data_IF_622026524101
#
_entry.id   IF_622026524101
#
_cell.length_a   1.000
_cell.length_b   1.000
_cell.length_c   1.000
_cell.angle_alpha   90.00
_cell.angle_beta   90.00
_cell.angle_gamma   90.00
#
_symmetry.space_group_name_H-M   'P 1'
#
loop_
_entity.id
_entity.type
_entity.pdbx_description
1 polymer ?
#
# COMPACT_ATOMS: atom_id res chain seq x y z
N UNK A 1 -9.80 -54.48 1.44
CA UNK A 1 -8.52 -53.65 0.60
C UNK A 1 -9.49 -52.27 -0.09
N UNK A 2 -9.15 -51.45 0.13
CA UNK A 2 -9.89 -50.68 -0.43
C UNK A 2 -9.16 -50.40 -2.14
N UNK A 3 -9.95 -50.19 -3.00
CA UNK A 3 -9.58 -50.11 -4.51
C UNK A 3 -9.50 -48.26 -4.91
N UNK A 4 -8.48 -47.94 -4.91
CA UNK A 4 -8.04 -46.11 -5.53
C UNK A 4 -8.58 -46.51 -6.65
N UNK A 5 -9.49 -45.83 -6.77
CA UNK A 5 -9.69 -45.46 -8.76
C UNK A 5 -8.83 -44.63 -9.16
N UNK A 6 -8.35 -44.84 -10.55
CA UNK A 6 -7.28 -43.88 -10.88
C UNK A 6 -7.95 -42.88 -11.34
N UNK A 7 -9.60 -42.41 -11.43
CA UNK A 7 -10.07 -41.22 -11.89
C UNK A 7 -10.19 -40.40 -10.42
N UNK A 8 -10.08 -41.25 -9.21
CA UNK A 8 -10.18 -39.77 -8.03
C UNK A 8 -8.65 -39.37 -8.18
N UNK A 9 -7.56 -39.76 -9.08
CA UNK A 9 -6.38 -38.82 -8.97
C UNK A 9 -6.24 -37.83 -9.77
N UNK A 10 -6.90 -37.75 -11.01
CA UNK A 10 -6.65 -36.62 -11.51
C UNK A 10 -7.65 -35.30 -10.96
N UNK A 11 -8.19 -35.54 -10.00
CA UNK A 11 -9.17 -34.53 -9.97
C UNK A 11 -8.93 -33.71 -8.64
N UNK A 12 -7.27 -34.50 -8.04
CA UNK A 12 -7.09 -34.25 -6.66
C UNK A 12 -5.91 -33.24 -7.49
N UNK A 13 -5.54 -33.42 -8.54
CA UNK A 13 -4.15 -32.64 -8.61
C UNK A 13 -4.62 -31.15 -9.51
N UNK A 14 -5.83 -31.01 -9.80
CA UNK A 14 -6.37 -29.79 -10.42
C UNK A 14 -6.55 -28.42 -9.58
N UNK A 15 -7.06 -28.73 -8.15
CA UNK A 15 -6.92 -27.80 -6.77
C UNK A 15 -5.66 -27.04 -6.77
N UNK A 16 -4.70 -28.17 -6.83
CA UNK A 16 -2.90 -27.12 -6.57
C UNK A 16 -2.73 -26.28 -7.53
N UNK A 17 -2.59 -26.37 -8.51
CA UNK A 17 -2.38 -25.85 -9.54
C UNK A 17 -3.31 -23.96 -9.39
N UNK A 18 -4.37 -23.83 -8.85
CA UNK A 18 -5.02 -22.67 -9.13
C UNK A 18 -4.12 -21.36 -8.32
N UNK A 19 -3.17 -21.93 -7.36
CA UNK A 19 -3.01 -21.10 -5.99
C UNK A 19 -1.52 -20.50 -6.67
N UNK A 20 -1.06 -20.86 -7.94
CA UNK A 20 0.15 -20.39 -8.05
C UNK A 20 -0.07 -19.52 -8.99
N UNK A 21 -1.34 -19.04 -9.54
CA UNK A 21 -1.68 -17.76 -10.11
C UNK A 21 -1.82 -16.25 -9.55
N UNK A 22 -1.23 -16.20 -8.03
CA UNK A 22 -1.00 -14.72 -7.61
C UNK A 22 -0.04 -14.33 -7.88
N UNK A 23 0.82 -14.20 -9.15
CA UNK A 23 2.09 -13.59 -9.28
C UNK A 23 1.37 -11.86 -8.77
N UNK A 24 2.22 -11.41 -8.01
CA UNK A 24 2.46 -10.48 -7.38
C UNK A 24 3.59 -9.19 -8.40
N UNK A 25 4.06 -10.08 -9.22
CA UNK A 25 4.76 -9.07 -10.19
C UNK A 25 4.45 -8.00 -10.81
N UNK A 26 5.64 -7.34 -11.09
CA UNK A 26 5.65 -5.71 -11.85
C UNK A 26 4.95 -5.90 -12.94
N UNK A 27 3.55 -5.76 -13.53
CA UNK A 27 3.20 -5.61 -14.87
C UNK A 27 2.13 -7.09 -15.32
N UNK A 28 1.29 -7.27 -13.68
CA UNK A 28 0.14 -8.04 -14.20
C UNK A 28 -0.66 -7.04 -13.83
N UNK A 29 -2.43 -7.80 -14.00
CA UNK A 29 -3.39 -7.11 -13.94
C UNK A 29 -3.58 -6.21 -12.59
N UNK A 30 -2.99 -6.85 -11.39
CA UNK A 30 -3.40 -6.56 -10.73
C UNK A 30 -2.14 -5.20 -10.18
N UNK A 31 -1.50 -5.06 -10.43
CA UNK A 31 -0.42 -4.00 -10.72
C UNK A 31 -0.49 -3.18 -11.37
N UNK A 32 -0.99 -2.89 -12.93
CA UNK A 32 -1.88 -1.96 -13.69
C UNK A 32 -2.81 -1.38 -12.53
N UNK A 33 -3.97 -2.15 -12.39
CA UNK A 33 -4.84 -1.79 -11.26
C UNK A 33 -4.08 -0.89 -10.22
N UNK A 34 -3.28 -1.24 -9.73
CA UNK A 34 -2.63 -0.30 -8.42
C UNK A 34 -2.01 1.12 -8.77
N UNK A 35 -1.09 0.24 -10.02
CA UNK A 35 -0.88 1.88 -10.28
C UNK A 35 -1.51 2.93 -11.34
N UNK A 36 -2.88 2.68 -11.83
CA UNK A 36 -3.62 4.05 -12.31
C UNK A 36 -4.37 4.31 -11.23
N UNK A 37 -4.67 3.67 -9.94
CA UNK A 37 -4.94 4.40 -8.26
C UNK A 37 -3.98 5.50 -7.99
N UNK A 38 -2.77 5.04 -8.01
CA UNK A 38 -1.54 5.84 -7.83
C UNK A 38 -1.26 6.57 -8.80
N UNK A 39 -1.44 6.58 -10.08
CA UNK A 39 -1.25 7.79 -10.52
C UNK A 39 -2.65 8.82 -10.42
N UNK A 40 -4.01 8.52 -10.41
CA UNK A 40 -5.27 9.50 -9.77
C UNK A 40 -5.04 10.51 -8.09
N UNK A 41 -4.58 9.31 -7.46
CA UNK A 41 -4.15 9.85 -5.99
C UNK A 41 -2.78 10.88 -6.17
N UNK A 42 -1.85 10.61 -7.35
CA UNK A 42 -0.79 11.74 -7.43
C UNK A 42 -1.27 13.08 -8.14
N UNK A 43 -2.23 12.13 -9.14
CA UNK A 43 -3.00 13.73 -9.77
C UNK A 43 -3.66 14.66 -8.93
N UNK A 44 -4.77 13.63 -7.80
CA UNK A 44 -5.85 14.58 -6.88
C UNK A 44 -4.25 15.66 -6.03
N UNK A 45 -3.47 14.71 -5.34
CA UNK A 45 -2.66 14.91 -4.38
C UNK A 45 -2.23 16.92 -5.14
N UNK A 46 -1.50 16.72 -6.51
CA UNK A 46 -0.97 18.34 -6.72
C UNK A 46 -2.13 19.02 -7.08
N UNK A 47 -3.49 18.74 -7.71
CA UNK A 47 -4.56 19.57 -8.08
C UNK A 47 -5.26 20.21 -6.87
N UNK A 48 -5.51 19.28 -5.71
CA UNK A 48 -5.97 19.85 -4.41
C UNK A 48 -4.96 20.68 -3.29
N UNK A 49 -3.62 19.89 -3.89
CA UNK A 49 -2.45 20.00 -3.03
C UNK A 49 -1.44 21.05 -2.98
N UNK A 50 -1.42 22.00 -4.22
CA UNK A 50 -0.08 22.78 -5.16
C UNK A 50 1.04 22.46 -4.54
N UNK A 51 1.47 22.95 -3.26
CA UNK A 51 2.05 23.15 -2.66
C UNK A 51 3.01 21.73 -2.38
N UNK A 52 2.11 20.57 -2.91
CA UNK A 52 3.28 18.95 -3.05
C UNK A 52 3.86 18.90 -4.03
N UNK A 53 3.22 19.73 -5.10
CA UNK A 53 3.97 19.21 -6.30
C UNK A 53 5.45 19.47 -6.03
N UNK A 54 6.03 20.59 -5.34
CA UNK A 54 7.84 21.14 -4.96
C UNK A 54 8.21 19.53 -4.00
N UNK A 55 6.96 19.09 -3.08
CA UNK A 55 7.84 17.74 -2.25
C UNK A 55 7.49 16.63 -3.28
N UNK A 56 7.05 16.72 -4.45
CA UNK A 56 7.58 15.50 -5.53
C UNK A 56 8.55 15.34 -6.36
N UNK A 57 8.59 16.85 -6.36
CA UNK A 57 10.01 17.05 -7.41
C UNK A 57 11.46 16.94 -6.56
N UNK A 58 11.31 17.29 -4.93
CA UNK A 58 12.49 17.46 -4.58
C UNK A 58 12.23 15.98 -3.92
N UNK A 59 11.72 14.85 -3.87
CA UNK A 59 11.67 13.97 -2.79
C UNK A 59 13.08 12.90 -4.30
N UNK A 60 13.64 11.87 -3.44
CA UNK A 60 14.35 10.93 -4.34
C UNK A 60 13.37 9.68 -4.23
N UNK A 61 12.32 9.71 -3.75
CA UNK A 61 11.05 8.65 -3.87
C UNK A 61 9.61 8.83 -3.17
N UNK A 62 8.79 8.23 -3.66
CA UNK A 62 7.11 8.57 -3.02
C UNK A 62 6.75 7.50 -3.18
N UNK A 63 5.98 7.25 -1.88
CA UNK A 63 5.30 6.06 -1.56
C UNK A 63 3.59 6.52 -1.34
N UNK A 64 3.29 5.61 -2.81
CA UNK A 64 2.22 6.43 -2.47
C UNK A 64 1.24 5.02 -2.35
N UNK A 65 0.62 4.83 -0.66
CA UNK A 65 -1.07 4.35 -0.62
C UNK A 65 -2.30 5.07 -0.94
N UNK A 66 -2.84 4.34 -2.40
CA UNK A 66 -4.20 5.02 -2.72
C UNK A 66 -5.12 4.65 -1.88
N UNK A 67 -5.04 3.71 -1.31
CA UNK A 67 -6.67 3.36 -0.68
C UNK A 67 -5.74 2.49 0.80
N UNK A 68 -6.03 3.38 2.36
CA UNK A 68 -6.01 2.80 3.34
C UNK A 68 -6.90 2.57 4.01
N UNK A 69 -7.75 1.50 4.31
CA UNK A 69 -8.84 1.04 4.79
C UNK A 69 -8.56 1.15 6.47
N UNK A 70 -8.85 1.42 7.38
CA UNK A 70 -8.95 0.91 9.07
C UNK A 70 -10.44 0.80 9.20
N UNK A 71 -10.53 0.04 10.15
CA UNK A 71 -11.63 -0.55 10.43
C UNK A 71 -11.63 -0.74 11.78
N UNK A 72 -12.18 -0.84 12.86
CA UNK A 72 -12.42 -1.42 13.92
C UNK A 72 -13.61 -1.05 14.90
N UNK A 73 -13.84 -1.70 16.75
CA UNK A 73 -15.01 -1.66 17.44
C UNK A 73 -13.99 -1.98 18.63
N UNK A 74 -13.26 -1.32 19.70
CA UNK A 74 -12.83 -1.72 20.27
C UNK A 74 -10.99 -2.31 20.50
N UNK A 75 -11.40 -2.58 19.29
CA UNK A 75 -9.98 -3.78 18.60
C UNK A 75 -10.26 -3.33 17.11
N UNK A 76 -9.27 -2.76 16.35
CA UNK A 76 -9.28 -2.33 14.66
C UNK A 76 -7.87 -2.57 14.26
N UNK A 77 -8.00 -2.65 13.12
CA UNK A 77 -6.60 -2.62 12.03
C UNK A 77 -6.89 -1.97 10.80
N UNK A 78 -5.45 -1.49 10.37
CA UNK A 78 -5.04 -0.76 9.27
C UNK A 78 -4.56 -1.39 8.26
N UNK A 79 -5.40 -1.69 6.99
CA UNK A 79 -4.52 -2.23 6.13
C UNK A 79 -4.76 -1.32 4.52
N UNK A 80 -3.77 -1.64 3.87
CA UNK A 80 -3.48 -1.06 2.99
C UNK A 80 -2.38 -1.50 1.16
N UNK A 81 -2.28 -0.76 0.09
CA UNK A 81 -1.28 -1.33 -0.79
C UNK A 81 -0.90 -0.32 -1.22
N UNK A 82 0.00 -0.21 -1.70
CA UNK A 82 0.80 0.88 -2.40
C UNK A 82 1.54 0.93 -3.57
N UNK A 83 2.65 1.60 -4.25
CA UNK A 83 3.71 1.48 -4.81
C UNK A 83 4.92 2.52 -4.56
N UNK A 84 6.02 2.01 -4.53
CA UNK A 84 7.19 3.56 -4.12
C UNK A 84 7.25 3.48 -5.50
N UNK A 85 7.53 4.89 -6.26
CA UNK A 85 7.93 5.53 -7.09
C UNK A 85 9.36 6.64 -7.06
N UNK A 86 10.32 6.06 -7.99
CA UNK A 86 11.51 7.23 -7.99
C UNK A 86 11.53 7.40 -9.63
N UNK A 87 11.61 8.43 -9.56
CA UNK A 87 11.79 9.76 -11.18
C UNK A 87 9.79 9.21 -11.87
N UNK A 88 9.01 8.68 -10.81
CA UNK A 88 7.79 9.00 -11.47
C UNK A 88 7.63 7.20 -12.41
N UNK A 89 8.69 6.55 -12.23
CA UNK A 89 8.42 4.84 -12.40
C UNK A 89 8.14 4.19 -10.71
N UNK A 90 7.39 3.55 -11.35
CA UNK A 90 6.92 2.53 -10.38
C UNK A 90 7.62 1.45 -10.33
N UNK A 91 8.69 1.47 -8.72
CA UNK A 91 9.76 0.76 -8.49
C UNK A 91 10.00 -0.92 -7.77
N UNK A 92 8.84 -1.07 -6.76
CA UNK A 92 8.15 -1.29 -5.75
C UNK A 92 6.95 -1.47 -5.51
N UNK A 93 5.73 -2.46 -4.94
CA UNK A 93 4.56 -2.07 -4.12
C UNK A 93 5.23 -3.16 -3.27
N UNK A 94 4.16 -2.29 -2.07
CA UNK A 94 4.26 -2.36 -0.88
C UNK A 94 2.88 -2.69 0.18
N UNK A 95 2.48 -3.52 1.22
CA UNK A 95 1.52 -3.55 1.96
C UNK A 95 1.65 -3.13 3.13
N UNK A 96 0.80 -2.58 3.48
CA UNK A 96 0.78 -1.47 5.01
C UNK A 96 -0.18 -2.72 5.79
N UNK A 97 0.25 -3.26 7.05
CA UNK A 97 -1.01 -3.86 7.94
C UNK A 97 -0.55 -3.50 9.32
N UNK A 98 -1.15 -3.14 10.31
CA UNK A 98 -1.10 -3.01 11.41
C UNK A 98 -2.63 -3.02 12.38
N UNK A 99 -2.42 -3.60 13.83
CA UNK A 99 -3.49 -4.07 14.45
C UNK A 99 -3.45 -2.35 15.33
N UNK A 100 -4.71 -1.81 15.55
CA UNK A 100 -4.76 -1.29 16.81
C UNK A 100 -5.37 -0.90 17.80
N UNK A 101 -5.47 -0.68 19.09
CA UNK A 101 -6.25 -0.76 19.84
C UNK A 101 -6.92 0.78 20.21
N UNK A 102 -8.25 0.91 20.31
CA UNK A 102 -9.00 1.93 20.90
C UNK A 102 -10.67 2.10 20.89
N UNK A 103 -11.24 2.80 21.01
CA UNK A 103 -12.96 3.43 21.15
C UNK A 103 -13.16 3.72 19.88
N UNK A 104 -12.33 3.54 18.57
CA UNK A 104 -13.03 3.85 16.94
C UNK A 104 -13.79 2.44 16.85
N UNK A 105 -14.81 3.31 16.76
CA UNK A 105 -16.49 2.65 16.26
C UNK A 105 -16.37 2.93 14.90
N UNK A 106 -16.37 2.11 14.20
CA UNK A 106 -16.14 2.54 11.98
C UNK A 106 -15.64 1.91 11.12
N UNK A 107 -15.63 2.50 10.20
CA UNK A 107 -14.85 2.17 9.08
C UNK A 107 -14.26 3.58 8.63
N UNK A 108 -12.70 4.02 7.98
CA UNK A 108 -13.03 5.00 7.07
C UNK A 108 -11.84 4.50 6.14
N UNK A 109 -11.25 4.87 5.39
CA UNK A 109 -10.74 5.13 3.91
C UNK A 109 -10.12 6.65 3.80
N UNK A 110 -8.44 6.30 3.58
CA UNK A 110 -8.00 7.55 2.98
C UNK A 110 -6.70 6.88 2.06
N UNK A 111 -6.15 7.92 1.58
CA UNK A 111 -4.27 8.21 0.86
C UNK A 111 -4.07 8.26 2.09
N UNK A 112 -2.71 7.62 1.99
CA UNK A 112 -1.70 7.59 2.67
C UNK A 112 -0.31 7.77 1.24
N UNK A 113 0.62 8.97 1.03
CA UNK A 113 1.51 9.73 0.71
C UNK A 113 2.97 9.64 1.57
N UNK A 114 3.98 8.89 1.38
CA UNK A 114 5.17 9.28 2.24
C UNK A 114 5.80 9.88 0.94
N UNK A 115 7.02 11.01 1.19
CA UNK A 115 8.08 11.30 0.81
C UNK A 115 9.51 11.48 1.43
N UNK A 116 10.09 10.32 0.66
CA UNK A 116 11.68 10.24 0.98
C UNK A 116 12.34 11.63 0.43
N UNK A 117 12.70 12.10 1.05
CA UNK A 117 13.47 13.13 1.01
C UNK A 117 15.27 13.17 0.97
N UNK A 118 15.69 11.98 1.53
CA UNK A 118 16.87 11.83 1.27
C UNK A 118 16.82 10.41 0.60
N UNK A 119 17.98 10.04 -0.13
CA UNK A 119 19.08 8.75 -0.31
C UNK A 119 19.04 8.16 1.41
N UNK A 120 19.50 8.28 2.03
CA UNK A 120 19.31 7.36 2.96
C UNK A 120 18.16 7.07 3.95
N UNK A 121 17.12 7.71 4.25
CA UNK A 121 15.28 7.60 4.28
C UNK A 121 15.07 6.38 3.62
N UNK A 122 15.45 6.73 1.93
CA UNK A 122 14.75 5.29 1.18
C UNK A 122 15.55 4.53 1.51
N UNK A 123 16.68 3.99 1.40
CA UNK A 123 17.69 2.66 1.16
C UNK A 123 16.79 2.26 2.60
N UNK A 124 16.90 2.72 3.95
CA UNK A 124 16.40 2.36 4.89
C UNK A 124 14.73 1.61 5.37
N UNK A 125 14.09 2.45 4.89
CA UNK A 125 13.29 1.97 4.26
C UNK A 125 12.88 0.83 2.97
N UNK A 126 13.83 0.55 2.41
CA UNK A 126 13.81 -0.32 1.21
C UNK A 126 14.32 -1.93 1.86
N UNK A 127 15.42 -1.43 2.91
CA UNK A 127 15.86 -2.72 3.22
C UNK A 127 15.31 -3.00 5.07
N UNK A 128 14.36 -2.30 5.39
CA UNK A 128 13.52 -2.77 6.28
C UNK A 128 12.76 -3.89 6.23
N UNK A 129 12.13 -5.15 7.31
CA UNK A 129 12.27 -6.07 7.03
C UNK A 129 10.00 -5.37 7.45
N UNK A 130 9.56 -4.38 8.13
CA UNK A 130 8.28 -3.72 8.10
C UNK A 130 8.97 -2.19 8.44
N UNK A 131 7.89 -1.62 7.65
CA UNK A 131 7.62 -0.15 8.06
C UNK A 131 6.44 0.08 9.09
N UNK A 132 6.59 1.23 9.90
CA UNK A 132 6.00 2.04 10.52
C UNK A 132 6.41 3.63 10.43
N UNK A 133 5.10 4.35 10.37
CA UNK A 133 5.01 5.67 10.16
C UNK A 133 4.94 6.19 11.48
N UNK A 134 6.82 7.31 11.57
CA UNK A 134 6.81 7.53 12.87
C UNK A 134 5.71 9.06 13.20
N UNK A 135 5.85 9.37 14.43
CA UNK A 135 4.23 9.82 15.23
C UNK A 135 5.35 11.30 14.45
N UNK A 136 6.00 11.70 13.78
CA UNK A 136 6.42 13.27 13.99
C UNK A 136 6.30 14.37 12.78
N UNK A 137 5.19 13.55 12.13
CA UNK A 137 4.51 15.03 11.33
C UNK A 137 3.39 14.57 10.78
N UNK A 138 2.25 14.28 11.70
CA UNK A 138 0.88 14.20 10.86
C UNK A 138 0.13 15.48 10.54
N UNK A 139 -0.07 15.80 9.39
CA UNK A 139 -1.18 16.56 9.24
C UNK A 139 -2.29 16.44 8.59
N UNK A 140 -3.00 16.08 9.93
CA UNK A 140 -4.79 16.18 9.83
C UNK A 140 -5.81 17.01 9.04
N UNK A 141 -5.88 17.26 8.12
CA UNK A 141 -6.42 18.32 7.48
C UNK A 141 -7.86 18.12 7.82
N UNK A 142 -8.63 18.67 8.64
CA UNK A 142 -10.09 18.50 9.14
C UNK A 142 -11.12 18.10 8.36
N UNK A 143 -11.07 18.12 7.46
CA UNK A 143 -12.54 18.18 6.65
C UNK A 143 -12.68 16.47 5.51
N UNK A 144 -11.19 15.87 5.62
CA UNK A 144 -11.41 14.85 4.44
C UNK A 144 -11.07 14.20 4.84
N UNK A 145 -10.27 13.85 6.01
CA UNK A 145 -9.50 12.16 5.98
C UNK A 145 -8.29 12.00 6.05
N UNK A 146 -7.55 13.04 4.91
CA UNK A 146 -6.45 12.81 4.51
C UNK A 146 -5.55 13.29 5.45
N UNK A 147 -4.60 12.30 5.37
CA UNK A 147 -3.28 12.47 6.61
C UNK A 147 -1.95 13.02 5.87
N UNK A 148 -1.22 14.23 5.24
CA UNK A 148 0.08 14.60 4.98
C UNK A 148 1.02 13.96 6.15
N UNK A 149 2.28 12.68 6.18
CA UNK A 149 3.00 13.07 6.99
C UNK A 149 4.36 12.81 6.27
N UNK A 150 5.55 14.14 7.00
CA UNK A 150 6.86 13.42 6.47
C UNK A 150 7.52 12.97 7.69
N UNK A 151 8.67 11.97 7.17
CA UNK A 151 9.40 10.66 8.07
C UNK A 151 10.70 11.90 7.33
N UNK A 152 11.51 12.05 8.53
CA UNK A 152 12.81 12.30 8.44
C UNK A 152 14.17 11.30 8.63
#
# INVERSE_FOLDING_TARGET
>A
MTQYSRRGLLLSGGALAALAACGNGIGGNKAAQLDARVDATHDYLISQYPGTADLVNKAVGVLYMPLMTEAGFGIGGKFGRGALRINGVTVDYYSAASASFGFQIGAQQYAHVLFFMTENALSEFRRADGWAVGADARYALPDRGGAIGAAT
#
